data_IF_229410988240
#
_entry.id   IF_229410988240
#
_cell.length_a   1.000
_cell.length_b   1.000
_cell.length_c   1.000
_cell.angle_alpha   90.00
_cell.angle_beta   90.00
_cell.angle_gamma   90.00
#
_symmetry.space_group_name_H-M   'P 1'
#
loop_
_entity.id
_entity.type
_entity.pdbx_description
1 polymer ?
#
# COMPACT_ATOMS: atom_id res chain seq x y z
N UNK A 1 63.79 -103.01 -2.02
CA UNK A 1 64.04 -102.13 -3.00
C UNK A 1 64.93 -101.50 -3.17
N UNK A 2 65.35 -101.52 -4.19
CA UNK A 2 66.70 -100.82 -5.11
C UNK A 2 66.77 -99.27 -4.12
N UNK A 3 68.02 -98.94 -3.54
CA UNK A 3 68.38 -97.73 -2.65
C UNK A 3 68.31 -96.52 -3.70
N UNK A 4 68.50 -97.02 -5.39
CA UNK A 4 68.12 -96.09 -6.58
C UNK A 4 66.58 -95.40 -7.02
N UNK A 5 65.76 -96.55 -6.62
CA UNK A 5 64.20 -96.27 -6.35
C UNK A 5 63.87 -95.12 -5.31
N UNK A 6 64.54 -95.21 -4.12
CA UNK A 6 64.50 -94.09 -2.71
C UNK A 6 64.55 -93.16 -3.38
N UNK A 7 65.98 -92.77 -3.89
CA UNK A 7 66.50 -91.75 -4.31
C UNK A 7 65.68 -91.25 -5.55
N UNK A 8 65.26 -91.70 -6.62
CA UNK A 8 64.55 -91.24 -7.65
C UNK A 8 62.77 -90.65 -6.73
N UNK A 9 62.93 -91.26 -6.47
CA UNK A 9 61.31 -90.79 -5.48
C UNK A 9 61.51 -89.41 -4.40
N UNK A 10 62.51 -89.52 -3.38
CA UNK A 10 63.12 -87.95 -3.01
C UNK A 10 63.22 -86.93 -3.65
N UNK A 11 63.79 -87.76 -5.28
CA UNK A 11 64.42 -86.41 -6.03
C UNK A 11 62.65 -85.53 -6.60
N UNK A 12 61.90 -86.56 -6.88
CA UNK A 12 60.60 -86.42 -7.64
C UNK A 12 60.08 -85.43 -6.57
N UNK A 13 59.46 -85.98 -5.23
CA UNK A 13 58.76 -85.34 -4.03
C UNK A 13 59.30 -83.90 -3.81
N UNK A 14 60.73 -84.11 -3.42
CA UNK A 14 61.53 -82.37 -3.45
C UNK A 14 61.30 -82.05 -5.00
N UNK A 15 60.95 -81.87 -6.28
CA UNK A 15 60.77 -81.27 -7.18
C UNK A 15 59.07 -80.80 -7.15
N UNK A 16 58.46 -81.48 -6.41
CA UNK A 16 56.98 -80.97 -6.52
C UNK A 16 56.55 -80.25 -5.56
N UNK A 17 57.24 -80.64 -4.11
CA UNK A 17 57.51 -79.62 -3.02
C UNK A 17 57.47 -78.47 -3.65
N UNK A 18 58.76 -77.98 -3.99
CA UNK A 18 59.25 -76.89 -4.35
C UNK A 18 58.62 -76.28 -5.49
N UNK A 19 57.86 -77.01 -6.67
CA UNK A 19 57.53 -76.18 -8.02
C UNK A 19 56.04 -76.15 -7.58
N UNK A 20 55.49 -77.08 -7.17
CA UNK A 20 53.77 -76.89 -7.03
C UNK A 20 53.16 -76.04 -5.76
N UNK A 21 54.14 -76.32 -4.40
CA UNK A 21 53.48 -75.83 -3.16
C UNK A 21 54.66 -74.68 -2.82
N UNK A 22 56.39 -74.75 -2.51
CA UNK A 22 56.65 -73.19 -2.21
C UNK A 22 56.72 -72.39 -2.68
N UNK A 23 56.26 -72.74 -4.03
CA UNK A 23 56.09 -71.15 -5.11
C UNK A 23 55.09 -70.82 -5.21
N UNK A 24 53.70 -71.85 -5.22
CA UNK A 24 52.76 -71.23 -5.10
C UNK A 24 52.32 -70.25 -3.68
N UNK A 25 52.93 -70.96 -2.67
CA UNK A 25 52.82 -70.08 -1.45
C UNK A 25 53.88 -68.95 -1.12
N UNK A 26 54.45 -69.00 -2.14
CA UNK A 26 55.45 -67.42 -2.00
C UNK A 26 54.73 -66.46 -2.72
N UNK A 27 54.30 -66.62 -3.37
CA UNK A 27 53.53 -66.13 -4.74
C UNK A 27 51.82 -65.58 -4.07
N UNK A 28 51.27 -66.62 -2.91
CA UNK A 28 50.29 -65.87 -2.69
C UNK A 28 51.01 -65.08 -1.32
N UNK A 29 51.93 -65.32 -0.35
CA UNK A 29 52.30 -64.56 0.45
C UNK A 29 52.41 -62.95 -0.32
N UNK A 30 53.67 -62.93 -1.30
CA UNK A 30 53.75 -61.60 -1.92
C UNK A 30 52.57 -60.59 -2.22
N UNK A 31 51.40 -61.79 -2.74
CA UNK A 31 50.22 -60.88 -2.95
C UNK A 31 49.43 -60.61 -1.78
N UNK A 32 49.40 -61.52 -0.72
CA UNK A 32 48.87 -60.57 0.65
C UNK A 32 49.67 -59.30 0.83
N UNK A 33 50.75 -59.96 0.77
CA UNK A 33 51.81 -58.54 1.45
C UNK A 33 50.84 -57.32 0.48
N UNK A 34 51.53 -57.34 -0.46
CA UNK A 34 50.86 -56.31 -1.68
C UNK A 34 49.51 -55.55 -1.57
N UNK A 35 48.72 -56.73 -1.15
CA UNK A 35 47.25 -55.86 -0.54
C UNK A 35 47.19 -55.45 0.51
N UNK A 36 48.31 -55.81 2.06
CA UNK A 36 48.44 -55.48 2.95
C UNK A 36 48.87 -53.95 2.83
N UNK A 37 49.70 -53.56 2.21
CA UNK A 37 50.38 -52.35 2.14
C UNK A 37 49.65 -51.29 1.36
N UNK A 38 49.26 -51.82 0.10
CA UNK A 38 47.66 -50.99 -0.59
C UNK A 38 46.49 -50.89 0.64
N UNK A 39 45.95 -51.40 1.16
CA UNK A 39 45.16 -51.54 2.00
C UNK A 39 45.65 -50.38 3.27
N UNK A 40 46.69 -50.21 4.01
CA UNK A 40 47.26 -49.47 5.20
C UNK A 40 47.38 -47.54 4.06
N UNK A 41 48.13 -47.55 2.83
CA UNK A 41 47.73 -46.77 2.60
C UNK A 41 46.84 -45.83 2.03
N UNK A 42 45.61 -46.67 1.83
CA UNK A 42 44.03 -46.85 1.23
C UNK A 42 44.13 -45.88 2.61
N UNK A 43 43.93 -46.82 3.94
CA UNK A 43 43.82 -46.75 5.36
C UNK A 43 43.87 -45.22 5.63
N UNK A 44 45.49 -45.00 5.78
CA UNK A 44 45.48 -43.57 5.83
C UNK A 44 45.63 -41.94 5.37
N UNK A 45 44.81 -42.35 3.64
CA UNK A 45 44.91 -41.35 2.75
C UNK A 45 43.01 -41.35 3.25
N UNK A 46 42.34 -41.95 3.51
CA UNK A 46 40.93 -42.26 4.27
C UNK A 46 40.80 -41.49 5.13
N UNK A 47 41.81 -41.59 6.18
CA UNK A 47 42.14 -41.24 7.40
C UNK A 47 42.33 -39.37 7.59
N UNK A 48 42.78 -39.02 7.01
CA UNK A 48 43.41 -37.55 6.08
C UNK A 48 42.25 -37.04 5.98
N UNK A 49 41.44 -37.46 4.82
CA UNK A 49 40.21 -37.01 4.09
C UNK A 49 39.39 -37.23 5.19
N UNK A 50 38.84 -37.61 5.95
CA UNK A 50 37.88 -37.40 7.20
C UNK A 50 38.32 -36.38 8.07
N UNK A 51 39.39 -36.13 8.30
CA UNK A 51 40.10 -34.95 9.42
C UNK A 51 40.11 -33.98 8.67
N UNK A 52 40.28 -33.44 7.05
CA UNK A 52 39.87 -31.74 6.37
C UNK A 52 38.04 -31.97 6.26
N UNK A 53 37.55 -33.40 6.31
CA UNK A 53 36.26 -32.89 5.89
C UNK A 53 35.53 -32.20 7.54
N UNK A 54 36.27 -32.88 8.59
CA UNK A 54 35.81 -32.28 9.70
C UNK A 54 36.25 -30.68 9.88
N UNK A 55 37.48 -30.34 9.83
CA UNK A 55 37.80 -28.81 9.27
C UNK A 55 37.17 -28.02 8.93
N UNK A 56 36.66 -28.27 7.44
CA UNK A 56 35.92 -27.72 6.38
C UNK A 56 34.39 -28.07 7.06
N UNK A 57 33.92 -28.71 7.63
CA UNK A 57 32.59 -28.94 8.43
C UNK A 57 32.54 -27.48 9.25
N UNK A 58 33.46 -27.95 10.71
CA UNK A 58 33.80 -27.01 11.48
C UNK A 58 33.83 -25.45 10.80
N UNK A 59 34.41 -25.04 9.74
CA UNK A 59 34.69 -23.88 8.94
C UNK A 59 33.63 -23.96 8.96
N UNK A 60 32.49 -24.64 8.03
CA UNK A 60 31.37 -24.02 7.31
C UNK A 60 30.53 -23.93 8.27
N UNK A 61 30.37 -24.50 9.69
CA UNK A 61 29.03 -24.34 10.37
C UNK A 61 29.46 -23.06 11.30
N UNK A 62 30.74 -22.79 11.28
CA UNK A 62 31.32 -21.20 11.86
C UNK A 62 30.87 -20.18 11.13
N UNK A 63 31.16 -20.44 9.76
CA UNK A 63 30.71 -19.26 8.73
C UNK A 63 29.04 -19.10 8.54
N UNK A 64 28.21 -20.14 9.09
CA UNK A 64 26.94 -20.27 9.03
C UNK A 64 26.52 -19.63 10.02
N UNK A 65 27.25 -19.52 11.28
CA UNK A 65 26.94 -19.16 13.03
C UNK A 65 26.83 -17.47 12.82
N UNK A 66 28.28 -17.14 12.28
CA UNK A 66 28.07 -16.10 11.66
C UNK A 66 27.82 -14.64 10.77
N UNK A 67 27.31 -15.72 10.02
CA UNK A 67 26.18 -15.43 8.92
C UNK A 67 24.85 -14.74 9.63
N UNK A 68 24.75 -16.02 10.86
CA UNK A 68 23.21 -15.83 11.17
C UNK A 68 23.13 -14.58 12.20
N UNK A 69 24.07 -14.43 13.53
CA UNK A 69 24.00 -13.61 14.11
C UNK A 69 24.28 -11.90 13.61
N UNK A 70 24.59 -11.82 12.28
CA UNK A 70 24.56 -10.73 11.50
C UNK A 70 23.44 -10.57 10.63
N UNK A 71 23.03 -11.16 10.51
CA UNK A 71 21.02 -11.42 10.18
C UNK A 71 20.28 -10.91 11.12
N UNK A 72 20.28 -11.21 12.52
CA UNK A 72 19.65 -10.83 13.65
C UNK A 72 19.99 -9.51 13.80
N UNK A 73 21.34 -9.23 13.73
CA UNK A 73 21.91 -7.86 14.04
C UNK A 73 21.31 -6.76 13.22
N UNK A 74 20.87 -7.33 11.75
CA UNK A 74 20.54 -6.76 10.19
C UNK A 74 19.04 -6.40 10.71
N UNK A 75 18.29 -7.60 11.23
CA UNK A 75 17.25 -7.47 11.76
C UNK A 75 15.98 -6.53 12.78
N UNK A 76 17.12 -6.52 13.64
CA UNK A 76 16.88 -5.71 14.89
C UNK A 76 16.84 -4.14 14.65
N UNK A 77 18.11 -3.86 13.82
CA UNK A 77 18.45 -2.83 12.96
C UNK A 77 17.03 -2.88 12.16
N UNK A 78 16.70 -3.26 11.27
CA UNK A 78 15.59 -2.74 10.15
C UNK A 78 14.09 -2.19 11.38
N UNK A 79 14.04 -3.08 12.63
CA UNK A 79 12.89 -2.81 13.16
C UNK A 79 12.96 -2.19 14.06
N UNK A 80 14.50 -1.46 14.48
CA UNK A 80 14.49 0.05 15.19
C UNK A 80 14.03 0.90 13.95
N UNK A 81 14.71 1.00 12.87
CA UNK A 81 14.34 2.12 11.90
C UNK A 81 12.99 2.10 11.38
N UNK A 82 12.53 1.01 11.04
CA UNK A 82 10.66 0.90 11.07
C UNK A 82 9.61 1.76 12.40
N UNK A 83 10.19 1.16 13.31
CA UNK A 83 9.68 2.22 14.39
C UNK A 83 10.11 3.45 14.55
N UNK A 84 11.23 3.99 13.75
CA UNK A 84 11.65 5.57 13.71
C UNK A 84 10.80 6.01 12.70
N UNK A 85 10.76 5.39 11.37
CA UNK A 85 10.39 5.25 10.26
C UNK A 85 8.24 5.78 10.84
N UNK A 86 7.73 4.95 11.97
CA UNK A 86 6.47 5.29 12.05
C UNK A 86 6.12 6.41 12.79
N UNK A 87 7.08 6.37 13.97
CA UNK A 87 7.24 7.75 14.89
C UNK A 87 6.91 9.19 14.13
N UNK A 88 8.22 8.93 12.79
CA UNK A 88 8.13 10.17 12.22
C UNK A 88 6.58 10.23 11.31
N UNK A 89 6.21 9.09 10.78
CA UNK A 89 4.96 9.16 9.62
C UNK A 89 3.77 9.95 10.80
N UNK A 90 3.53 9.31 11.86
CA UNK A 90 3.02 9.60 13.01
C UNK A 90 2.60 10.87 13.13
N UNK A 91 4.16 11.33 13.04
CA UNK A 91 4.40 12.68 13.70
C UNK A 91 3.89 14.00 11.96
N UNK A 92 4.07 13.29 11.31
CA UNK A 92 3.81 14.15 9.92
C UNK A 92 2.04 13.92 9.49
N UNK A 93 1.86 12.89 9.59
CA UNK A 93 0.44 13.18 9.69
C UNK A 93 -0.13 13.61 10.96
N UNK A 94 0.24 14.21 11.85
CA UNK A 94 -0.56 14.63 12.91
C UNK A 94 -0.14 16.18 12.71
N UNK A 95 0.80 16.71 11.72
CA UNK A 95 1.13 18.21 11.17
C UNK A 95 0.21 18.66 9.93
N UNK A 96 -0.06 17.49 9.16
CA UNK A 96 -0.72 17.56 8.38
C UNK A 96 -2.80 18.11 8.92
N UNK A 97 -2.77 19.09 8.17
CA UNK A 97 -3.89 19.44 8.65
C UNK A 97 -5.22 18.67 8.22
N UNK A 98 -5.62 17.81 8.56
CA UNK A 98 -6.99 16.94 7.80
C UNK A 98 -8.01 18.10 8.45
N UNK A 99 -8.20 18.76 7.71
CA UNK A 99 -9.77 19.60 7.54
C UNK A 99 -10.83 19.04 7.98
N UNK A 100 -11.00 19.17 9.44
CA UNK A 100 -11.91 18.59 10.40
C UNK A 100 -13.45 18.53 9.13
N UNK A 101 -14.35 17.52 9.54
CA UNK A 101 -15.63 17.87 8.59
C UNK A 101 -16.56 18.92 8.61
N UNK A 102 -16.48 19.70 9.73
CA UNK A 102 -16.95 20.49 9.99
C UNK A 102 -16.38 21.79 9.11
N UNK A 103 -14.71 21.78 9.08
CA UNK A 103 -14.20 22.90 8.36
C UNK A 103 -14.10 23.11 6.88
N UNK A 104 -14.58 21.41 6.10
CA UNK A 104 -14.84 21.38 4.85
C UNK A 104 -16.12 21.93 4.73
N UNK A 105 -16.80 21.55 5.65
CA UNK A 105 -18.63 22.38 5.48
C UNK A 105 -18.22 23.61 4.97
N UNK A 106 -18.04 24.51 6.34
CA UNK A 106 -17.40 25.53 6.44
C UNK A 106 -16.60 26.18 5.21
N UNK A 107 -16.00 25.80 4.95
CA UNK A 107 -15.20 26.10 3.52
C UNK A 107 -16.26 26.32 2.04
N UNK A 108 -16.91 25.31 2.38
CA UNK A 108 -18.04 25.04 1.04
C UNK A 108 -19.40 25.98 0.88
N UNK A 109 -19.62 25.98 2.26
CA UNK A 109 -20.42 27.67 3.01
C UNK A 109 -19.51 28.53 2.42
N UNK A 110 -18.76 28.77 2.36
CA UNK A 110 -17.86 30.13 2.38
C UNK A 110 -17.68 30.57 0.87
N UNK A 111 -17.75 29.25 0.21
CA UNK A 111 -17.59 29.73 -1.30
C UNK A 111 -18.68 29.85 -1.83
N UNK A 112 -20.05 29.24 -1.72
CA UNK A 112 -21.37 29.73 -1.59
C UNK A 112 -21.46 31.19 -1.63
N UNK A 113 -21.35 31.41 0.02
CA UNK A 113 -21.38 33.51 0.12
C UNK A 113 -20.19 34.14 -0.81
N UNK A 114 -19.17 33.40 -1.24
CA UNK A 114 -18.71 34.54 -2.06
C UNK A 114 -19.31 34.78 -3.40
N UNK A 115 -19.73 33.53 -4.63
CA UNK A 115 -20.68 33.44 -5.35
C UNK A 115 -21.64 34.80 -4.95
N UNK A 116 -22.50 34.64 -4.05
CA UNK A 116 -23.76 35.25 -3.71
C UNK A 116 -23.35 36.59 -3.67
N UNK A 117 -21.94 36.84 -3.34
CA UNK A 117 -21.70 38.47 -2.56
C UNK A 117 -21.70 38.93 -4.40
N UNK A 118 -20.48 38.34 -5.13
CA UNK A 118 -20.50 38.39 -6.11
C UNK A 118 -21.77 38.93 -7.15
N UNK A 119 -22.97 37.77 -6.62
CA UNK A 119 -24.01 38.18 -7.64
C UNK A 119 -24.83 39.73 -6.87
N UNK A 120 -25.03 40.05 -5.40
CA UNK A 120 -25.20 40.85 -5.27
C UNK A 120 -24.33 42.57 -5.58
N UNK A 121 -23.24 42.27 -5.57
CA UNK A 121 -22.42 43.46 -6.62
C UNK A 121 -22.76 43.53 -7.99
N UNK A 122 -22.99 42.56 -8.49
CA UNK A 122 -23.58 43.06 -10.20
C UNK A 122 -24.87 43.36 -9.96
N UNK A 123 -26.04 42.99 -9.05
CA UNK A 123 -27.22 43.38 -9.01
C UNK A 123 -27.20 45.05 -8.54
N UNK A 124 -26.27 45.24 -7.44
CA UNK A 124 -26.18 46.75 -7.06
C UNK A 124 -25.56 47.63 -8.27
N UNK A 125 -24.85 47.29 -8.79
CA UNK A 125 -24.38 47.59 -10.13
C UNK A 125 -25.13 48.01 -11.20
N UNK A 126 -26.14 46.90 -11.40
CA UNK A 126 -27.35 47.02 -12.18
C UNK A 126 -28.08 48.27 -11.53
N UNK A 127 -29.17 48.20 -10.78
CA UNK A 127 -29.60 48.76 -9.85
C UNK A 127 -29.13 50.36 -9.61
N UNK A 128 -27.94 50.85 -9.38
CA UNK A 128 -27.68 51.88 -9.59
C UNK A 128 -27.23 52.52 -10.92
N UNK A 129 -27.04 52.04 -12.15
CA UNK A 129 -27.50 51.88 -13.55
C UNK A 129 -28.99 52.51 -13.63
N UNK A 130 -29.40 51.81 -13.24
CA UNK A 130 -30.92 51.72 -13.21
C UNK A 130 -31.88 53.20 -12.72
N UNK A 131 -30.94 53.60 -11.29
CA UNK A 131 -31.38 54.76 -11.13
C UNK A 131 -30.71 55.76 -11.57
N UNK A 132 -29.50 55.53 -12.12
CA UNK A 132 -28.91 57.18 -12.74
C UNK A 132 -29.89 56.77 -13.62
N UNK A 133 -30.30 56.15 -14.66
CA UNK A 133 -30.94 55.98 -15.81
C UNK A 133 -32.17 56.88 -16.09
N UNK A 134 -33.20 56.70 -14.75
CA UNK A 134 -34.19 56.94 -14.11
C UNK A 134 -34.33 58.45 -13.80
N UNK A 135 -33.45 58.58 -12.84
CA UNK A 135 -32.66 60.14 -12.60
C UNK A 135 -32.56 61.20 -13.85
N UNK A 136 -32.54 60.32 -14.66
CA UNK A 136 -31.85 61.34 -15.83
C UNK A 136 -32.97 61.27 -16.95
N UNK A 137 -34.34 60.87 -17.00
CA UNK A 137 -35.68 61.09 -17.19
C UNK A 137 -35.98 61.86 -16.21
N UNK A 138 -36.02 61.58 -14.73
CA UNK A 138 -36.56 62.55 -14.49
C UNK A 138 -36.27 64.16 -14.27
N UNK A 139 -34.33 64.11 -14.48
CA UNK A 139 -34.12 65.31 -15.13
C UNK A 139 -33.84 65.76 -16.40
N UNK A 140 -34.92 65.21 -17.03
CA UNK A 140 -35.03 65.84 -18.52
C UNK A 140 -35.87 66.99 -18.33
N UNK A 141 -36.45 68.27 -18.74
CA UNK A 141 -37.33 68.87 -19.27
C UNK A 141 -38.28 68.59 -19.85
N UNK A 142 -39.31 68.54 -19.38
CA UNK A 142 -40.80 67.98 -19.76
C UNK A 142 -40.78 69.15 -20.85
N UNK A 143 -40.59 68.59 -21.88
CA UNK A 143 -41.09 69.09 -23.52
C UNK A 143 -42.31 68.74 -23.63
N UNK A 144 -43.40 69.35 -23.21
CA UNK A 144 -44.55 69.45 -23.42
C UNK A 144 -45.08 68.50 -24.18
N UNK A 145 -46.22 68.06 -23.13
CA UNK A 145 -47.76 67.59 -24.20
C UNK A 145 -48.57 66.94 -23.16
N UNK A 146 -49.67 67.33 -22.88
CA UNK A 146 -51.13 66.90 -22.64
C UNK A 146 -50.61 66.07 -20.84
N UNK A 147 -51.43 66.99 -20.25
CA UNK A 147 -52.40 66.20 -19.38
C UNK A 147 -53.66 65.55 -19.66
N UNK A 148 -53.10 63.96 -19.67
CA UNK A 148 -54.39 63.72 -20.07
C UNK A 148 -54.70 62.13 -19.74
N UNK A 149 -54.80 62.03 -18.40
CA UNK A 149 -55.65 61.33 -17.58
C UNK A 149 -55.92 61.32 -16.07
N UNK A 150 -56.87 62.41 -16.32
CA UNK A 150 -58.10 62.38 -15.43
C UNK A 150 -58.33 60.59 -15.39
N UNK A 151 -58.32 60.50 -14.29
CA UNK A 151 -58.68 58.79 -13.99
C UNK A 151 -60.11 58.90 -13.82
N UNK A 152 -60.89 58.87 -14.61
CA UNK A 152 -62.26 59.43 -14.36
C UNK A 152 -63.05 58.42 -13.59
N UNK A 153 -63.78 59.39 -12.46
CA UNK A 153 -64.37 58.71 -10.71
C UNK A 153 -64.66 57.13 -11.37
N UNK A 154 -65.35 56.87 -12.66
CA UNK A 154 -65.88 55.62 -12.74
C UNK A 154 -64.49 54.37 -12.52
N UNK A 155 -63.20 55.11 -13.58
CA UNK A 155 -61.74 54.44 -13.21
C UNK A 155 -61.40 53.65 -11.80
N UNK A 156 -61.44 54.92 -11.33
CA UNK A 156 -61.01 54.90 -9.74
C UNK A 156 -62.06 54.41 -8.86
N UNK A 157 -63.56 54.35 -9.19
CA UNK A 157 -64.19 53.30 -8.77
C UNK A 157 -63.85 51.70 -8.69
N UNK A 158 -63.77 51.71 -9.91
CA UNK A 158 -63.66 50.08 -10.23
C UNK A 158 -61.94 49.82 -9.88
N UNK A 159 -61.21 50.32 -9.77
CA UNK A 159 -59.54 50.18 -9.22
C UNK A 159 -59.80 49.69 -7.79
N UNK A 160 -60.62 50.55 -7.12
CA UNK A 160 -61.25 50.56 -6.06
C UNK A 160 -62.00 49.33 -5.35
N UNK A 161 -62.88 48.80 -6.25
CA UNK A 161 -63.95 47.39 -6.74
C UNK A 161 -62.59 46.18 -6.80
N UNK A 162 -61.72 46.25 -7.65
CA UNK A 162 -61.00 45.31 -8.41
C UNK A 162 -59.96 45.08 -6.43
N UNK A 163 -59.27 46.28 -6.43
CA UNK A 163 -58.60 46.28 -5.09
C UNK A 163 -59.18 45.61 -3.89
N UNK A 164 -60.50 45.74 -3.63
CA UNK A 164 -61.13 45.16 -2.79
C UNK A 164 -61.67 43.58 -3.11
N UNK A 165 -61.86 43.49 -4.23
CA UNK A 165 -62.13 41.78 -4.45
C UNK A 165 -60.62 41.37 -4.19
N UNK A 166 -59.66 41.49 -4.62
CA UNK A 166 -58.48 41.06 -4.56
C UNK A 166 -57.81 41.25 -3.17
N UNK A 167 -58.22 41.76 -2.50
CA UNK A 167 -57.91 42.11 -0.44
C UNK A 167 -59.00 40.97 -0.15
N UNK A 168 -60.00 40.42 -0.78
CA UNK A 168 -60.76 39.57 0.09
C UNK A 168 -60.43 38.03 -0.29
N UNK A 169 -60.46 38.08 -1.50
CA UNK A 169 -59.34 36.71 -2.19
C UNK A 169 -57.94 36.57 -1.63
N UNK A 170 -57.07 37.29 -1.34
CA UNK A 170 -56.33 37.39 -0.15
C UNK A 170 -56.29 36.62 1.35
N UNK A 171 -57.53 37.65 1.67
CA UNK A 171 -57.95 37.23 2.90
C UNK A 171 -58.96 35.70 2.77
N UNK A 172 -59.23 35.46 1.83
CA UNK A 172 -60.23 33.84 1.59
C UNK A 172 -58.76 33.02 1.68
N UNK A 173 -57.47 33.02 0.39
CA UNK A 173 -56.24 32.19 0.69
C UNK A 173 -55.52 32.29 2.04
N UNK A 174 -56.11 33.16 2.91
CA UNK A 174 -55.04 33.23 4.03
C UNK A 174 -55.81 32.30 5.13
N UNK A 175 -57.11 32.22 5.28
CA UNK A 175 -58.40 31.23 5.36
C UNK A 175 -57.92 30.22 5.18
N UNK A 176 -57.94 29.87 4.06
CA UNK A 176 -57.62 28.42 3.63
C UNK A 176 -55.96 27.86 3.68
N UNK A 177 -54.74 28.86 3.83
CA UNK A 177 -53.35 28.58 4.59
C UNK A 177 -53.60 28.57 6.03
N UNK A 178 -54.60 29.41 6.43
CA UNK A 178 -54.55 29.35 7.88
C UNK A 178 -54.92 27.52 8.53
N UNK A 179 -56.57 26.88 7.78
CA UNK A 179 -57.14 25.97 8.17
C UNK A 179 -56.29 24.55 7.08
N UNK A 180 -55.35 24.50 6.17
CA UNK A 180 -54.59 23.76 5.96
C UNK A 180 -53.27 23.74 6.88
N UNK A 181 -53.20 24.51 7.39
CA UNK A 181 -52.29 24.93 8.97
C UNK A 181 -52.53 24.13 9.87
N UNK A 182 -53.89 24.05 10.26
CA UNK A 182 -54.71 23.52 11.23
C UNK A 182 -54.60 21.86 10.75
N UNK A 183 -55.28 21.48 9.86
CA UNK A 183 -55.15 20.14 9.32
C UNK A 183 -54.04 19.47 9.25
N UNK A 184 -52.77 20.03 9.14
CA UNK A 184 -51.59 19.75 9.16
C UNK A 184 -50.82 19.64 9.71
N UNK A 185 -51.46 20.25 11.13
CA UNK A 185 -51.02 20.29 12.68
C UNK A 185 -51.99 18.83 13.64
N UNK A 186 -52.51 18.07 12.80
CA UNK A 186 -52.51 16.68 13.22
C UNK A 186 -51.28 15.81 12.75
#
# INVERSE_FOLDING_TARGET
>A
MSSEACYKLLVRVTQVLREEYIQKQEHARHEVETRVEFLRHQKEQQLRELQELEETKENVTEKAEHIAERLELCHDNNVNLLRRLESIMRKIQSRVPVLSSAEKEMKEELKQLEERVKEYSINLKQLHKKLEYQQGYLGQPKIISQESSVIQPQQLNNIKNILHEEGDEIGHLMKQISQLKMEINL
#
